data_IF_822497237545
#
_entry.id   IF_822497237545
#
_cell.length_a   1.000
_cell.length_b   1.000
_cell.length_c   1.000
_cell.angle_alpha   90.00
_cell.angle_beta   90.00
_cell.angle_gamma   90.00
#
_symmetry.space_group_name_H-M   'P 1'
#
loop_
_entity.id
_entity.type
_entity.pdbx_description
1 polymer ?
#
# COMPACT_ATOMS: atom_id res chain seq x y z
N UNK A 1 33.09 -11.13 3.35
CA UNK A 1 32.26 -11.33 2.22
C UNK A 1 32.30 -10.52 0.81
N UNK A 2 33.25 -11.26 -0.24
CA UNK A 2 33.64 -9.79 -1.38
C UNK A 2 31.68 -9.67 -2.40
N UNK A 3 31.38 -8.61 -2.38
CA UNK A 3 30.18 -8.75 -2.60
C UNK A 3 30.46 -8.81 -4.12
N UNK A 4 30.01 -9.93 -4.78
CA UNK A 4 30.18 -9.90 -6.08
C UNK A 4 29.63 -8.65 -7.03
N UNK A 5 29.74 -8.33 -8.27
CA UNK A 5 29.19 -7.21 -8.80
C UNK A 5 28.15 -7.64 -9.39
N UNK A 6 27.34 -6.45 -9.07
CA UNK A 6 25.80 -6.89 -10.08
C UNK A 6 25.89 -7.13 -11.44
N UNK A 7 25.29 -8.41 -12.23
CA UNK A 7 25.11 -8.23 -13.82
C UNK A 7 23.97 -7.84 -13.98
N UNK A 8 23.80 -7.70 -15.93
CA UNK A 8 22.53 -7.62 -16.11
C UNK A 8 21.50 -8.28 -15.48
N UNK A 9 21.57 -9.68 -15.64
CA UNK A 9 20.41 -10.75 -15.14
C UNK A 9 20.46 -10.20 -13.67
N UNK A 10 20.77 -9.54 -12.79
CA UNK A 10 20.75 -9.03 -11.24
C UNK A 10 19.31 -8.00 -11.35
N UNK A 11 19.35 -7.18 -12.34
CA UNK A 11 18.74 -5.88 -12.73
C UNK A 11 17.23 -6.19 -13.89
N UNK A 12 16.37 -6.30 -13.99
CA UNK A 12 15.20 -6.22 -14.72
C UNK A 12 15.46 -4.91 -15.37
N UNK A 13 15.64 -5.05 -16.83
CA UNK A 13 15.85 -3.56 -17.78
C UNK A 13 16.70 -2.90 -18.10
N UNK A 14 17.95 -3.60 -17.22
CA UNK A 14 20.15 -3.36 -17.44
C UNK A 14 20.20 -3.98 -18.52
N UNK A 15 20.23 -5.39 -19.12
CA UNK A 15 20.14 -5.48 -20.52
C UNK A 15 19.51 -4.91 -21.74
N UNK A 16 19.94 -4.58 -23.03
CA UNK A 16 19.13 -4.52 -24.21
C UNK A 16 18.80 -5.84 -24.62
N UNK A 17 19.04 -7.31 -24.02
CA UNK A 17 18.48 -8.24 -24.67
C UNK A 17 18.44 -8.39 -26.07
N UNK A 18 19.37 -8.17 -26.90
CA UNK A 18 19.89 -7.54 -28.46
C UNK A 18 18.89 -6.52 -29.21
N UNK A 19 18.38 -5.98 -28.34
CA UNK A 19 17.42 -5.01 -29.47
C UNK A 19 18.42 -3.65 -29.50
N UNK A 20 18.40 -3.00 -30.32
CA UNK A 20 18.73 -1.78 -30.81
C UNK A 20 18.29 -0.43 -30.07
N UNK A 21 19.43 -0.12 -29.45
CA UNK A 21 19.24 1.50 -28.76
C UNK A 21 17.90 2.59 -29.27
N UNK A 22 17.72 2.51 -30.73
CA UNK A 22 16.86 3.08 -31.77
C UNK A 22 15.36 2.67 -31.06
N UNK A 23 15.39 1.33 -30.71
CA UNK A 23 13.97 0.75 -30.87
C UNK A 23 13.56 0.80 -29.47
N UNK A 24 14.74 1.16 -28.81
CA UNK A 24 13.38 1.44 -27.07
C UNK A 24 12.98 2.77 -26.34
N UNK A 25 12.33 2.33 -25.76
CA UNK A 25 11.77 3.97 -24.85
C UNK A 25 12.75 4.55 -24.18
N UNK A 26 12.17 5.92 -24.03
CA UNK A 26 13.06 6.62 -23.22
C UNK A 26 13.47 6.57 -22.00
N UNK A 27 12.03 5.98 -21.33
CA UNK A 27 12.39 5.49 -19.96
C UNK A 27 12.99 4.06 -19.85
N UNK A 28 13.54 3.19 -20.88
CA UNK A 28 14.19 2.18 -20.64
C UNK A 28 15.61 2.42 -20.57
N UNK A 29 15.71 3.56 -22.05
CA UNK A 29 17.24 4.08 -21.90
C UNK A 29 17.75 4.91 -20.98
N UNK A 30 16.80 5.86 -20.07
CA UNK A 30 17.47 6.40 -19.58
C UNK A 30 17.47 5.64 -17.97
N UNK A 31 16.96 4.61 -17.79
CA UNK A 31 16.53 3.08 -17.09
C UNK A 31 18.05 2.60 -16.94
N UNK A 32 18.49 1.90 -18.51
CA UNK A 32 20.19 1.48 -18.63
C UNK A 32 20.99 2.22 -18.77
N UNK A 33 20.94 3.23 -18.73
CA UNK A 33 22.08 4.45 -18.58
C UNK A 33 22.12 4.83 -16.89
N UNK A 34 21.33 4.72 -16.10
CA UNK A 34 21.37 4.55 -14.50
C UNK A 34 21.79 3.98 -13.84
N UNK A 35 21.67 2.45 -14.16
CA UNK A 35 22.54 1.25 -14.41
C UNK A 35 23.82 1.07 -14.38
N UNK A 36 24.83 2.16 -14.67
CA UNK A 36 25.66 2.53 -15.54
C UNK A 36 26.85 3.44 -14.64
N UNK A 37 25.85 4.25 -13.64
CA UNK A 37 25.95 5.32 -13.29
C UNK A 37 26.22 6.94 -13.67
N UNK A 38 25.23 6.64 -15.43
CA UNK A 38 25.42 8.06 -15.32
C UNK A 38 24.25 8.89 -14.64
N UNK A 39 24.81 10.36 -15.01
CA UNK A 39 23.62 11.56 -13.78
C UNK A 39 22.30 11.48 -14.91
N UNK A 40 22.45 11.20 -16.26
CA UNK A 40 21.21 11.85 -17.13
C UNK A 40 21.10 13.12 -17.98
N UNK A 41 22.33 14.11 -16.73
CA UNK A 41 21.99 15.20 -16.88
C UNK A 41 22.59 15.80 -18.80
N UNK A 42 21.62 16.59 -19.00
CA UNK A 42 21.84 17.55 -20.06
C UNK A 42 20.93 16.62 -21.51
N UNK A 43 20.52 15.57 -21.40
CA UNK A 43 19.59 14.30 -21.85
C UNK A 43 18.28 15.29 -21.86
N UNK A 44 17.79 15.50 -22.92
CA UNK A 44 16.74 16.08 -23.42
C UNK A 44 15.87 15.25 -24.68
N UNK A 45 16.77 14.70 -25.47
CA UNK A 45 15.90 13.93 -26.46
C UNK A 45 16.48 12.73 -27.05
N UNK A 46 15.52 11.83 -27.24
CA UNK A 46 15.82 10.36 -27.64
C UNK A 46 17.03 10.33 -28.23
N UNK A 47 17.40 10.84 -29.38
CA UNK A 47 18.38 11.18 -30.16
C UNK A 47 19.73 10.67 -29.03
N UNK A 48 19.35 11.74 -28.19
CA UNK A 48 20.52 12.19 -27.46
C UNK A 48 21.07 10.54 -26.47
N UNK A 49 19.76 10.54 -25.99
CA UNK A 49 19.67 9.37 -25.08
C UNK A 49 20.14 7.69 -25.64
N UNK A 50 19.99 7.59 -27.16
CA UNK A 50 20.80 6.59 -28.30
C UNK A 50 21.67 6.60 -28.51
N UNK A 51 22.51 7.84 -28.48
CA UNK A 51 24.00 8.26 -29.18
C UNK A 51 24.54 8.11 -28.10
N UNK A 52 24.24 8.50 -25.96
CA UNK A 52 25.11 8.57 -25.28
C UNK A 52 24.43 6.60 -24.76
N UNK A 53 23.79 5.80 -25.41
CA UNK A 53 23.97 4.15 -24.87
C UNK A 53 24.82 3.71 -26.37
N UNK A 54 25.19 4.40 -27.32
CA UNK A 54 26.14 3.62 -27.76
C UNK A 54 27.38 4.32 -27.89
N UNK A 55 27.61 5.33 -27.13
CA UNK A 55 28.57 5.73 -26.72
C UNK A 55 29.09 4.87 -25.45
N UNK A 56 28.30 4.59 -24.40
CA UNK A 56 28.94 3.72 -23.56
C UNK A 56 29.53 1.91 -24.03
N UNK A 57 28.76 1.36 -24.90
CA UNK A 57 28.94 0.37 -25.52
C UNK A 57 30.32 0.92 -26.53
N UNK A 58 30.47 1.44 -26.96
CA UNK A 58 32.22 1.48 -27.84
C UNK A 58 32.76 1.94 -26.58
N UNK A 59 32.56 2.86 -25.40
CA UNK A 59 33.47 2.60 -24.68
C UNK A 59 34.07 1.33 -23.94
N UNK A 60 32.98 0.42 -24.09
CA UNK A 60 33.51 -1.18 -23.01
C UNK A 60 32.93 -0.50 -21.47
N UNK A 61 32.13 0.48 -21.25
CA UNK A 61 30.95 0.90 -20.01
C UNK A 61 30.22 -0.21 -19.63
N UNK A 62 29.75 -0.78 -20.41
CA UNK A 62 28.23 -0.99 -20.77
C UNK A 62 28.56 -2.71 -19.47
N UNK A 63 29.18 -3.30 -19.41
CA UNK A 63 29.98 -4.07 -18.61
C UNK A 63 29.65 -3.76 -16.98
N UNK A 64 29.85 -2.54 -16.56
CA UNK A 64 30.31 -1.83 -15.57
C UNK A 64 28.70 -1.41 -15.02
N UNK A 65 28.15 -2.43 -13.81
CA UNK A 65 26.82 -2.43 -13.36
C UNK A 65 27.16 -1.94 -12.43
N UNK A 66 26.03 -0.77 -11.63
CA UNK A 66 25.67 0.03 -10.36
C UNK A 66 24.56 -0.37 -10.30
N UNK A 67 23.84 -0.60 -8.89
CA UNK A 67 22.80 -0.42 -8.31
C UNK A 67 22.41 0.86 -8.82
N UNK A 68 20.84 1.08 -9.61
CA UNK A 68 20.29 2.36 -9.91
C UNK A 68 19.34 2.70 -8.81
N UNK A 69 19.35 2.06 -7.74
CA UNK A 69 17.83 2.36 -6.40
C UNK A 69 18.85 3.03 -5.80
N UNK A 70 18.42 3.98 -5.00
CA UNK A 70 19.00 5.01 -3.29
C UNK A 70 18.97 3.45 -2.98
N UNK A 71 18.37 2.77 -2.55
CA UNK A 71 18.67 2.00 -1.41
C UNK A 71 19.10 0.47 -1.35
N UNK A 72 19.79 0.49 -2.62
CA UNK A 72 20.39 -0.74 -3.13
C UNK A 72 19.99 -1.82 -2.96
N UNK A 73 18.45 -1.96 -3.64
CA UNK A 73 17.69 -2.82 -3.24
C UNK A 73 18.12 -4.23 -4.28
N UNK A 74 19.04 -3.94 -5.45
CA UNK A 74 19.65 -5.14 -5.95
C UNK A 74 20.69 -5.96 -5.77
N UNK A 75 21.29 -5.04 -5.04
CA UNK A 75 22.33 -5.92 -4.48
C UNK A 75 22.13 -6.24 -3.07
N UNK A 76 21.09 -5.76 -2.44
CA UNK A 76 20.92 -6.28 -0.91
C UNK A 76 19.79 -7.82 -1.55
N UNK A 77 19.22 -7.99 -2.63
CA UNK A 77 18.66 -9.12 -3.24
C UNK A 77 19.81 -10.16 -3.40
N UNK A 78 20.80 -9.84 -4.13
CA UNK A 78 22.04 -10.25 -4.58
C UNK A 78 22.53 -11.37 -3.48
N UNK A 79 22.87 -10.69 -2.63
CA UNK A 79 23.80 -11.05 -1.66
C UNK A 79 23.33 -12.47 -0.35
N UNK A 80 21.89 -11.49 -0.26
CA UNK A 80 20.88 -12.55 0.04
C UNK A 80 20.59 -14.13 -0.62
N UNK A 81 20.80 -14.08 -1.67
CA UNK A 81 20.58 -14.99 -2.86
C UNK A 81 21.77 -16.30 -2.99
N UNK A 82 22.89 -15.46 -2.42
CA UNK A 82 24.46 -15.64 -2.28
C UNK A 82 24.31 -16.71 -0.75
N UNK A 83 24.23 -15.85 0.32
CA UNK A 83 23.66 -16.56 0.99
C UNK A 83 22.75 -17.87 1.40
N UNK A 84 21.94 -17.70 1.04
CA UNK A 84 20.81 -18.92 0.81
C UNK A 84 21.33 -20.06 -0.06
N UNK A 85 22.20 -19.86 -1.32
CA UNK A 85 22.63 -20.37 -2.33
C UNK A 85 23.83 -21.57 -1.31
N UNK A 86 24.57 -20.72 -0.22
CA UNK A 86 26.00 -21.68 0.69
C UNK A 86 25.05 -22.39 1.86
N UNK A 87 23.53 -22.00 1.93
CA UNK A 87 22.46 -22.82 3.38
C UNK A 87 21.73 -24.15 2.21
N UNK A 88 21.92 -23.76 1.17
CA UNK A 88 20.98 -24.69 0.27
C UNK A 88 21.90 -25.77 0.03
N UNK A 89 23.25 -26.20 0.21
CA UNK A 89 23.69 -27.54 0.00
C UNK A 89 23.30 -28.37 1.18
N UNK A 90 22.67 -27.70 2.01
CA UNK A 90 22.10 -28.70 3.29
C UNK A 90 20.62 -28.82 3.32
N UNK A 91 20.09 -28.25 2.24
CA UNK A 91 18.68 -28.58 2.34
C UNK A 91 18.22 -28.88 0.84
N UNK A 92 18.61 -29.62 0.01
CA UNK A 92 17.72 -30.31 -0.80
C UNK A 92 17.15 -31.49 0.46
N UNK A 93 15.44 -30.92 0.31
CA UNK A 93 14.84 -31.91 0.99
C UNK A 93 13.64 -31.75 1.30
N UNK A 94 12.42 -31.52 1.12
CA UNK A 94 11.06 -31.60 0.97
C UNK A 94 10.74 -29.88 0.74
N UNK A 95 9.55 -29.77 -0.21
CA UNK A 95 8.29 -28.99 -0.53
C UNK A 95 7.70 -28.73 0.47
N UNK A 96 7.72 -28.34 1.88
CA UNK A 96 6.76 -28.32 2.97
C UNK A 96 5.91 -27.28 2.49
N UNK A 97 5.00 -27.75 2.33
CA UNK A 97 3.78 -26.99 1.93
C UNK A 97 3.56 -25.64 3.18
N UNK A 98 3.40 -24.72 3.18
CA UNK A 98 2.91 -23.77 4.26
C UNK A 98 1.52 -24.04 4.95
N UNK A 99 1.57 -24.19 6.55
CA UNK A 99 0.40 -24.34 7.22
C UNK A 99 0.40 -22.76 7.94
N UNK A 100 -0.89 -22.09 7.82
CA UNK A 100 -1.23 -21.44 8.62
C UNK A 100 -1.67 -21.21 9.79
N UNK A 101 -0.83 -20.61 10.70
CA UNK A 101 -0.94 -20.88 12.56
C UNK A 101 -2.42 -20.85 13.08
N UNK A 102 -2.74 -21.10 13.87
CA UNK A 102 -4.01 -20.79 14.25
C UNK A 102 -3.97 -19.61 14.90
N UNK A 103 -2.91 -19.53 15.80
CA UNK A 103 -2.50 -18.18 16.92
C UNK A 103 -1.25 -17.84 16.98
N UNK A 104 -0.60 -16.54 17.26
CA UNK A 104 0.57 -16.09 17.51
C UNK A 104 0.55 -14.99 16.39
N UNK A 105 -0.91 -14.24 15.85
CA UNK A 105 -1.09 -13.40 15.19
C UNK A 105 -0.33 -11.97 15.27
N UNK A 106 0.46 -11.19 15.07
CA UNK A 106 0.68 -9.79 15.80
C UNK A 106 0.94 -8.75 14.45
N UNK A 107 1.94 -6.94 14.96
CA UNK A 107 1.91 -6.79 13.82
C UNK A 107 3.31 -6.69 13.47
N UNK A 108 4.11 -7.05 14.61
CA UNK A 108 5.73 -7.48 14.36
C UNK A 108 6.56 -7.95 12.55
N UNK A 109 7.34 -6.95 12.07
CA UNK A 109 7.90 -7.17 10.69
C UNK A 109 9.25 -7.45 10.87
N UNK A 110 9.87 -7.84 11.80
CA UNK A 110 11.00 -8.03 12.27
C UNK A 110 11.63 -9.48 11.29
N UNK A 111 10.90 -10.19 11.68
CA UNK A 111 10.91 -11.39 10.70
C UNK A 111 11.05 -11.45 9.14
N UNK A 112 10.35 -10.56 8.91
CA UNK A 112 9.54 -10.53 7.08
C UNK A 112 10.86 -10.66 6.46
N UNK A 113 11.35 -11.54 5.38
CA UNK A 113 12.00 -11.39 4.62
C UNK A 113 11.59 -10.46 3.60
N UNK A 114 12.63 -9.92 2.74
CA UNK A 114 12.99 -8.73 1.95
C UNK A 114 12.03 -9.22 0.77
N UNK A 115 11.02 -8.54 0.76
CA UNK A 115 10.38 -8.84 -0.48
C UNK A 115 9.87 -7.49 -1.32
N UNK A 116 10.20 -7.61 -3.01
CA UNK A 116 10.32 -6.64 -4.10
C UNK A 116 9.47 -6.43 -5.07
N UNK A 117 9.47 -5.78 -5.66
CA UNK A 117 8.74 -5.91 -7.10
C UNK A 117 9.37 -7.52 -7.79
N UNK A 118 10.33 -7.53 -7.63
CA UNK A 118 10.99 -8.79 -8.28
C UNK A 118 10.32 -10.43 -7.78
N UNK A 119 9.85 -10.43 -6.63
CA UNK A 119 9.70 -12.03 -5.77
C UNK A 119 7.66 -11.54 -6.65
N UNK A 120 7.72 -10.64 -6.37
CA UNK A 120 5.90 -10.48 -6.99
C UNK A 120 5.82 -10.82 -8.22
N UNK A 121 7.18 -10.09 -9.50
CA UNK A 121 6.44 -10.56 -10.91
C UNK A 121 7.08 -11.80 -10.99
N UNK A 122 7.83 -12.62 -10.20
CA UNK A 122 7.92 -14.21 -10.16
C UNK A 122 6.52 -14.75 -9.79
N UNK A 123 5.68 -14.12 -8.10
CA UNK A 123 4.86 -14.82 -8.44
C UNK A 123 3.44 -14.80 -9.47
N UNK A 124 3.65 -13.75 -9.94
CA UNK A 124 2.64 -13.48 -11.25
C UNK A 124 2.80 -14.33 -11.83
N UNK A 125 4.35 -14.44 -12.59
CA UNK A 125 4.67 -15.66 -13.65
C UNK A 125 4.36 -16.99 -13.76
N UNK A 126 4.15 -17.33 -11.91
CA UNK A 126 4.53 -18.66 -11.54
C UNK A 126 2.43 -19.18 -11.37
N UNK A 127 1.94 -17.72 -11.79
CA UNK A 127 0.18 -18.43 -11.39
C UNK A 127 0.05 -18.32 -13.25
N UNK A 128 0.57 -18.42 -14.09
CA UNK A 128 0.25 -18.55 -15.35
C UNK A 128 -0.84 -17.36 -15.96
N UNK A 129 -0.17 -16.50 -15.59
CA UNK A 129 -0.77 -14.67 -15.45
C UNK A 129 0.70 -13.90 -16.35
N UNK A 130 0.67 -13.90 -17.49
CA UNK A 130 1.65 -13.18 -18.13
C UNK A 130 1.03 -11.45 -17.67
N UNK A 131 1.41 -10.83 -16.94
CA UNK A 131 1.60 -9.05 -16.97
C UNK A 131 2.20 -8.56 -18.08
N UNK A 132 2.11 -9.01 -18.87
CA UNK A 132 2.94 -8.29 -20.71
C UNK A 132 3.65 -7.00 -20.22
N UNK A 133 4.56 -6.84 -19.99
CA UNK A 133 5.53 -5.33 -20.05
C UNK A 133 5.54 -5.30 -21.43
N UNK A 134 5.48 -6.41 -22.45
CA UNK A 134 5.73 -6.03 -23.66
C UNK A 134 4.61 -5.80 -24.34
N UNK A 135 3.49 -5.96 -24.13
CA UNK A 135 2.16 -5.69 -24.55
C UNK A 135 2.63 -3.84 -25.10
N UNK A 136 2.20 -3.17 -26.78
CA UNK A 136 2.45 -2.28 -26.95
C UNK A 136 1.76 -0.88 -26.56
N UNK A 137 0.92 -0.82 -25.56
CA UNK A 137 0.08 -0.25 -25.40
C UNK A 137 1.19 0.12 -23.82
N UNK A 138 0.75 1.63 -23.70
CA UNK A 138 1.73 2.11 -22.41
C UNK A 138 0.87 2.61 -21.46
N UNK A 139 -0.17 1.69 -20.87
CA UNK A 139 -1.10 1.44 -19.84
C UNK A 139 -0.77 0.72 -18.86
N UNK A 140 -0.60 0.96 -17.50
CA UNK A 140 -0.46 0.56 -16.73
C UNK A 140 -1.19 -1.17 -16.79
N UNK A 141 -1.28 -2.16 -16.86
CA UNK A 141 -1.81 -3.50 -16.64
C UNK A 141 -3.03 -3.49 -16.03
N UNK A 142 -4.03 -3.29 -16.19
CA UNK A 142 -5.62 -3.03 -15.40
C UNK A 142 -5.70 -3.74 -13.87
N UNK A 143 -5.00 -4.81 -13.69
CA UNK A 143 -4.80 -5.89 -12.49
C UNK A 143 -4.43 -4.69 -11.63
N UNK A 144 -2.87 -4.26 -12.30
CA UNK A 144 -2.52 -3.83 -11.31
C UNK A 144 -2.56 -2.26 -10.95
N UNK A 145 -3.44 -1.89 -11.89
CA UNK A 145 -4.48 -0.17 -11.78
C UNK A 145 -5.20 -0.52 -10.35
N UNK A 146 -6.14 -1.73 -11.09
CA UNK A 146 -6.96 -1.99 -9.61
C UNK A 146 -6.44 -2.42 -8.46
N UNK A 147 -5.77 -3.23 -7.99
CA UNK A 147 -4.63 -3.24 -7.04
C UNK A 147 -4.31 -2.06 -5.98
N UNK A 148 -3.65 -1.38 -6.84
CA UNK A 148 -2.90 0.27 -6.62
C UNK A 148 -4.22 1.07 -5.84
N UNK A 149 -5.33 1.07 -6.76
CA UNK A 149 -6.73 1.63 -6.07
C UNK A 149 -6.99 1.01 -4.71
N UNK A 150 -7.09 -0.57 -4.73
CA UNK A 150 -7.55 -0.89 -3.55
C UNK A 150 -6.14 -0.35 -2.04
N UNK A 151 -4.94 -0.33 -2.49
CA UNK A 151 -4.02 -0.01 -1.67
C UNK A 151 -3.85 1.54 -1.17
N UNK A 152 -4.25 2.36 -2.23
CA UNK A 152 -4.29 3.98 -2.20
C UNK A 152 -5.59 4.40 -1.72
N UNK A 153 -6.74 3.30 -1.67
CA UNK A 153 -7.71 4.13 -0.83
C UNK A 153 -8.73 2.90 0.04
N UNK A 154 -7.32 2.80 1.21
CA UNK A 154 -7.06 2.02 2.17
C UNK A 154 -8.11 0.66 2.68
N UNK A 155 -8.40 0.23 1.40
CA UNK A 155 -9.24 -0.91 1.42
C UNK A 155 -8.82 -2.34 2.57
N UNK A 156 -7.54 -2.27 1.84
CA UNK A 156 -6.81 -3.06 3.13
C UNK A 156 -7.06 -2.97 4.65
N UNK A 157 -7.39 -3.61 5.55
CA UNK A 157 -7.82 -3.51 7.17
C UNK A 157 -6.54 -4.85 7.70
N UNK A 158 -6.54 -4.58 8.73
CA UNK A 158 -6.04 -5.74 10.02
C UNK A 158 -5.58 -7.02 8.96
N UNK A 159 -4.09 -5.80 8.57
CA UNK A 159 -3.13 -6.84 8.41
C UNK A 159 -2.51 -7.57 9.63
N UNK A 160 -1.97 -8.29 9.61
CA UNK A 160 -1.64 -9.26 10.84
C UNK A 160 -0.62 -9.88 10.12
N UNK A 161 0.13 -10.52 10.91
CA UNK A 161 1.76 -11.63 10.71
C UNK A 161 1.84 -12.17 12.05
N UNK A 162 2.66 -13.19 11.13
CA UNK A 162 2.99 -14.57 12.16
C UNK A 162 4.11 -14.93 11.44
N UNK A 163 4.70 -15.86 11.92
CA UNK A 163 6.37 -16.27 11.83
C UNK A 163 6.65 -17.82 12.27
N UNK A 164 7.08 -18.80 11.57
CA UNK A 164 7.60 -19.91 12.08
C UNK A 164 8.85 -20.28 11.69
N UNK A 165 10.03 -21.28 11.60
CA UNK A 165 10.98 -21.50 11.15
C UNK A 165 11.24 -21.04 9.96
N UNK A 166 10.13 -21.58 8.91
CA UNK A 166 10.55 -21.92 7.39
C UNK A 166 9.78 -20.43 6.63
N UNK A 167 8.50 -20.17 7.42
CA UNK A 167 7.45 -19.58 6.50
C UNK A 167 7.42 -18.05 7.36
N UNK A 168 6.80 -16.86 6.39
CA UNK A 168 6.53 -15.33 7.49
C UNK A 168 4.80 -15.48 6.73
N UNK A 169 3.83 -15.44 7.28
CA UNK A 169 2.79 -15.24 6.73
C UNK A 169 1.77 -14.27 7.28
N UNK A 170 1.07 -13.64 6.40
CA UNK A 170 0.32 -12.33 6.52
C UNK A 170 -1.11 -12.90 6.10
N UNK A 171 -2.37 -12.04 7.24
CA UNK A 171 -3.61 -12.17 6.93
C UNK A 171 -3.86 -11.02 7.23
N UNK A 172 -4.84 -10.87 6.27
CA UNK A 172 -5.52 -9.38 5.91
C UNK A 172 -7.00 -9.59 5.44
N UNK A 173 -7.91 -8.28 6.10
CA UNK A 173 -8.91 -8.22 5.35
C UNK A 173 -9.21 -6.99 4.19
N UNK A 174 -9.85 -7.80 3.24
CA UNK A 174 -9.65 -6.43 1.87
C UNK A 174 -11.78 -6.46 1.81
N UNK A 175 -11.92 -4.81 1.61
CA UNK A 175 -13.00 -4.41 1.81
C UNK A 175 -13.40 -4.32 0.44
N UNK A 176 -14.86 -4.89 -0.13
CA UNK A 176 -15.12 -4.16 -1.40
C UNK A 176 -15.49 -2.84 -1.63
N UNK A 177 -15.27 -1.87 -3.14
CA UNK A 177 -15.08 -1.05 -3.08
C UNK A 177 -16.62 -0.40 -3.21
N UNK A 178 -17.45 -1.23 -3.93
CA UNK A 178 -18.76 -0.74 -4.44
C UNK A 178 -19.94 -1.45 -3.21
N UNK A 179 -19.46 -2.47 -2.43
CA UNK A 179 -20.66 -3.60 -1.77
C UNK A 179 -20.63 -3.22 -0.56
N UNK A 180 -20.62 -1.88 0.64
CA UNK A 180 -19.86 -1.76 1.56
C UNK A 180 -20.51 -2.35 2.69
N UNK A 181 -21.91 -2.97 2.82
CA UNK A 181 -22.05 -3.54 3.89
C UNK A 181 -21.94 -5.42 3.67
N UNK A 182 -20.98 -5.65 2.42
CA UNK A 182 -20.68 -6.94 2.21
C UNK A 182 -19.52 -7.01 3.36
N UNK A 183 -19.10 -8.42 3.36
CA UNK A 183 -18.18 -9.01 4.56
C UNK A 183 -16.99 -8.80 3.55
N UNK A 184 -15.81 -8.32 4.20
CA UNK A 184 -14.38 -7.97 3.56
C UNK A 184 -13.89 -9.65 2.97
N UNK A 185 -12.90 -9.51 2.19
CA UNK A 185 -12.46 -10.84 1.52
C UNK A 185 -11.39 -10.90 2.38
N UNK A 186 -11.16 -12.33 2.69
CA UNK A 186 -10.19 -12.65 3.85
C UNK A 186 -9.12 -13.82 2.68
N UNK A 187 -7.98 -12.12 2.76
CA UNK A 187 -6.25 -12.77 2.14
C UNK A 187 -5.15 -13.25 3.57
N UNK A 188 -4.66 -14.19 2.76
CA UNK A 188 -3.73 -14.97 3.65
C UNK A 188 -2.60 -15.29 2.42
N UNK A 189 -1.20 -14.72 2.99
CA UNK A 189 -0.65 -15.04 1.75
C UNK A 189 1.25 -15.53 2.67
N UNK A 190 1.61 -16.49 2.11
CA UNK A 190 3.06 -17.36 3.11
C UNK A 190 4.03 -16.90 2.48
N UNK A 191 5.20 -16.45 2.88
CA UNK A 191 6.48 -16.12 2.11
C UNK A 191 7.47 -16.81 2.91
N UNK A 192 8.24 -17.46 1.77
CA UNK A 192 9.63 -18.24 2.25
C UNK A 192 10.23 -17.16 3.06
N UNK A 193 10.74 -17.21 4.66
CA UNK A 193 11.91 -16.37 5.38
C UNK A 193 13.30 -16.63 4.62
N UNK A 194 13.59 -17.31 3.95
CA UNK A 194 15.15 -17.27 3.24
C UNK A 194 15.19 -16.75 1.80
N UNK A 195 14.24 -17.09 1.06
CA UNK A 195 14.31 -16.63 -0.38
C UNK A 195 13.33 -15.79 -1.03
N UNK A 196 12.24 -15.08 0.27
CA UNK A 196 11.30 -14.02 -0.38
C UNK A 196 10.45 -14.46 -1.03
N UNK A 197 10.20 -15.91 -1.75
CA UNK A 197 9.46 -16.50 -3.09
C UNK A 197 8.19 -16.36 -1.90
N UNK A 198 6.92 -16.47 -2.39
CA UNK A 198 5.59 -16.68 -2.12
C UNK A 198 5.30 -17.85 -2.63
N UNK A 199 5.24 -19.14 -1.39
CA UNK A 199 4.74 -20.08 -1.24
C UNK A 199 3.01 -20.21 -1.31
N UNK A 200 2.66 -19.62 -0.93
CA UNK A 200 0.75 -19.83 -1.25
C UNK A 200 0.22 -18.29 -0.76
N UNK A 201 -0.97 -18.09 -1.43
CA UNK A 201 -1.51 -17.17 -1.66
C UNK A 201 -3.11 -17.69 -1.63
N UNK A 202 -3.41 -17.02 -1.11
CA UNK A 202 -4.90 -17.30 -1.20
C UNK A 202 -6.20 -16.15 -0.56
N UNK A 203 -7.38 -15.60 -1.45
CA UNK A 203 -8.57 -14.80 -0.80
C UNK A 203 -9.43 -15.47 -1.35
N UNK A 204 -10.65 -15.14 -0.10
CA UNK A 204 -12.19 -15.82 -0.57
C UNK A 204 -12.41 -14.96 -1.48
N UNK A 205 -12.45 -14.58 -2.57
CA UNK A 205 -13.19 -14.26 -3.67
C UNK A 205 -13.17 -14.90 -4.44
N UNK A 206 -13.88 -15.21 -5.76
CA UNK A 206 -13.85 -16.12 -6.54
C UNK A 206 -12.63 -15.99 -7.36
N UNK A 207 -11.54 -15.19 -8.02
CA UNK A 207 -10.68 -15.60 -8.60
C UNK A 207 -9.32 -15.77 -7.56
N UNK A 208 -9.56 -16.21 -6.27
CA UNK A 208 -8.87 -15.77 -5.22
C UNK A 208 -7.89 -17.30 -5.04
N UNK A 209 -9.11 -18.54 -5.34
CA UNK A 209 -8.58 -19.72 -4.86
C UNK A 209 -7.09 -20.12 -5.75
N UNK A 210 -6.72 -19.51 -7.22
CA UNK A 210 -5.63 -19.84 -7.42
C UNK A 210 -4.21 -19.16 -6.71
N UNK A 211 -4.57 -18.21 -5.88
CA UNK A 211 -3.43 -17.26 -5.54
C UNK A 211 -3.03 -16.19 -6.26
N UNK A 212 -4.13 -15.70 -7.29
CA UNK A 212 -3.59 -14.52 -8.03
C UNK A 212 -5.21 -13.39 -8.32
N UNK A 213 -5.42 -12.72 -7.85
CA UNK A 213 -6.37 -11.82 -7.78
C UNK A 213 -6.06 -10.55 -7.34
N UNK A 214 -7.15 -9.14 -7.68
CA UNK A 214 -6.21 -7.33 -7.59
C UNK A 214 -6.24 -7.64 -6.16
N UNK A 215 -7.17 -8.81 -5.53
CA UNK A 215 -6.54 -8.11 -3.87
C UNK A 215 -5.51 -8.41 -3.15
N UNK A 216 -5.39 -9.77 -3.56
CA UNK A 216 -3.71 -10.66 -3.22
C UNK A 216 -2.81 -9.59 -4.16
N UNK A 217 -2.98 -9.23 -5.34
CA UNK A 217 -2.17 -8.32 -5.82
C UNK A 217 -1.58 -6.53 -4.89
N UNK A 218 -2.96 -6.05 -4.27
CA UNK A 218 -3.16 -5.22 -3.54
C UNK A 218 -2.16 -5.39 -2.21
N UNK A 219 -2.29 -6.82 -2.05
CA UNK A 219 -1.61 -6.98 -0.57
C UNK A 219 0.19 -7.39 -0.61
N UNK A 220 0.56 -7.91 -1.62
CA UNK A 220 1.75 -8.18 -2.33
C UNK A 220 2.81 -6.90 -2.91
N UNK A 221 1.10 -5.53 -3.05
CA UNK A 221 1.85 -4.18 -3.27
C UNK A 221 2.50 -3.70 -1.92
N UNK A 222 1.23 -3.85 -1.18
CA UNK A 222 1.78 -3.18 0.55
C UNK A 222 2.71 -3.67 1.08
N UNK A 223 3.08 -5.29 1.16
CA UNK A 223 4.21 -5.81 1.33
C UNK A 223 5.66 -5.25 0.72
N UNK A 224 5.71 -5.22 -0.59
CA UNK A 224 6.88 -4.04 -0.84
C UNK A 224 7.05 -2.94 -0.37
N UNK A 225 6.03 -2.52 0.25
CA UNK A 225 6.24 -0.95 0.69
C UNK A 225 6.93 -1.62 2.44
N UNK A 226 6.28 -2.48 2.45
CA UNK A 226 7.12 -2.49 4.35
C UNK A 226 8.60 -2.82 3.77
N UNK A 227 9.15 -3.51 2.72
CA UNK A 227 10.50 -4.08 2.61
C UNK A 227 11.15 -2.84 2.10
N UNK A 228 10.76 -1.58 1.37
CA UNK A 228 11.24 -0.46 0.54
C UNK A 228 11.33 0.40 1.87
N UNK A 229 10.39 0.81 2.83
CA UNK A 229 10.44 1.22 3.74
C UNK A 229 11.13 0.78 5.15
N UNK A 230 11.70 -0.06 5.03
CA UNK A 230 12.15 -1.20 5.94
C UNK A 230 11.54 -1.37 7.69
N UNK A 231 10.23 -0.86 7.26
CA UNK A 231 9.10 -1.40 8.44
C UNK A 231 9.60 -2.20 9.16
N UNK A 232 9.26 -2.24 11.29
CA UNK A 232 9.37 -3.13 11.71
C UNK A 232 7.98 -3.19 12.11
N UNK A 233 7.00 -2.42 11.98
CA UNK A 233 5.62 -2.68 12.32
C UNK A 233 4.77 -2.61 11.22
N UNK A 234 3.67 -3.27 11.13
CA UNK A 234 2.47 -3.14 10.12
C UNK A 234 2.09 -1.54 10.25
N UNK A 235 1.75 -0.59 11.11
CA UNK A 235 1.53 0.62 11.37
C UNK A 235 2.20 1.75 11.18
N UNK A 236 3.36 1.33 10.65
CA UNK A 236 4.29 2.54 10.48
C UNK A 236 3.89 3.50 8.89
N UNK A 237 3.63 2.54 8.18
CA UNK A 237 3.04 3.17 7.01
C UNK A 237 1.40 4.03 7.02
N UNK A 238 0.88 3.87 7.90
CA UNK A 238 -0.49 4.24 8.15
C UNK A 238 -0.62 5.91 9.03
N UNK A 239 0.62 6.51 9.02
CA UNK A 239 0.25 7.81 8.85
C UNK A 239 0.95 8.77 7.17
N UNK A 240 -0.27 9.45 6.69
CA UNK A 240 -0.33 10.24 5.45
C UNK A 240 1.09 10.78 5.23
N UNK A 241 1.64 11.02 6.17
CA UNK A 241 3.00 12.26 5.98
C UNK A 241 3.92 11.37 5.57
N UNK A 242 4.72 9.56 5.60
CA UNK A 242 5.37 9.06 4.93
C UNK A 242 5.19 8.67 3.66
N UNK A 243 3.31 8.89 3.23
CA UNK A 243 3.16 8.51 1.89
C UNK A 243 3.42 9.39 0.79
N UNK A 244 3.25 10.32 1.17
CA UNK A 244 3.50 11.59 0.23
C UNK A 244 4.74 12.98 0.22
N UNK A 245 5.32 13.06 -0.17
CA UNK A 245 6.23 14.27 0.26
C UNK A 245 5.33 15.06 0.16
N UNK A 246 5.46 16.21 1.04
CA UNK A 246 4.74 16.86 1.51
C UNK A 246 4.48 17.82 0.35
N UNK A 247 3.35 17.75 -0.57
CA UNK A 247 2.78 18.08 -1.39
C UNK A 247 1.85 19.53 -1.11
N UNK A 248 1.71 20.50 -1.35
CA UNK A 248 1.18 21.90 -1.12
C UNK A 248 -0.61 21.55 -1.52
N UNK A 249 -1.40 22.15 -0.37
CA UNK A 249 -2.66 22.15 -0.18
C UNK A 249 -2.92 22.62 -1.66
N UNK A 250 -2.55 23.01 -2.33
CA UNK A 250 -3.34 23.09 -4.34
C UNK A 250 -2.70 22.28 -5.19
N UNK A 251 -1.60 21.38 -4.77
CA UNK A 251 -0.98 20.57 -5.68
C UNK A 251 -1.96 19.39 -5.87
N UNK A 252 -2.47 18.70 -5.44
CA UNK A 252 -3.49 17.90 -5.46
C UNK A 252 -4.83 18.15 -5.62
N UNK A 253 -5.34 17.80 -6.75
CA UNK A 253 -6.87 17.98 -7.49
C UNK A 253 -8.00 17.54 -6.03
N UNK A 254 -8.60 18.31 -5.66
CA UNK A 254 -9.58 18.43 -4.91
C UNK A 254 -10.04 16.65 -4.46
N UNK A 255 -9.74 16.83 -3.00
CA UNK A 255 -9.97 14.92 -2.44
C UNK A 255 -11.04 15.19 -1.67
N UNK A 256 -12.06 15.47 -1.78
CA UNK A 256 -13.93 15.26 -1.29
C UNK A 256 -14.37 14.43 -1.41
N UNK A 257 -13.75 14.02 -2.79
CA UNK A 257 -14.41 12.55 -3.24
C UNK A 257 -13.50 11.50 -2.88
N UNK A 258 -12.59 11.19 -2.51
CA UNK A 258 -12.04 10.41 -2.06
C UNK A 258 -12.95 9.75 -1.20
N UNK A 259 -13.90 9.44 -0.80
CA UNK A 259 -14.27 8.46 0.37
C UNK A 259 -13.45 7.10 0.56
N UNK A 260 -12.14 7.38 1.49
CA UNK A 260 -12.13 6.60 1.60
C UNK A 260 -13.05 5.81 3.10
N UNK A 261 -13.17 4.81 3.26
CA UNK A 261 -14.04 3.63 3.96
C UNK A 261 -13.27 3.95 5.42
N UNK A 262 -12.77 5.77 5.90
CA UNK A 262 -12.69 6.50 7.28
C UNK A 262 -13.60 6.16 8.04
N UNK A 263 -13.81 6.26 9.48
CA UNK A 263 -14.36 6.31 10.23
C UNK A 263 -15.84 7.05 10.05
N UNK A 264 -17.51 6.20 9.85
CA UNK A 264 -18.05 7.04 9.33
C UNK A 264 -18.36 8.95 10.21
N UNK A 265 -18.04 9.67 9.69
CA UNK A 265 -17.96 11.02 10.20
C UNK A 265 -19.39 10.73 10.97
N UNK A 266 -19.44 10.92 11.91
CA UNK A 266 -20.20 11.08 12.88
C UNK A 266 -21.08 12.18 12.88
N UNK A 267 -21.93 13.26 12.60
CA UNK A 267 -22.30 14.85 12.78
C UNK A 267 -21.82 14.98 14.40
N UNK A 268 -20.92 15.55 14.41
CA UNK A 268 -20.37 16.37 16.33
C UNK A 268 -21.00 17.69 16.26
N UNK A 269 -22.25 17.64 17.18
CA UNK A 269 -22.76 18.47 17.79
C UNK A 269 -21.54 20.12 17.76
N UNK A 270 -22.36 21.08 16.93
CA UNK A 270 -21.25 22.23 16.96
C UNK A 270 -22.17 23.38 17.73
N UNK A 271 -21.36 23.97 18.99
CA UNK A 271 -22.20 24.35 19.77
C UNK A 271 -21.55 26.00 19.60
N UNK A 272 -21.13 26.09 19.13
CA UNK A 272 -20.42 27.63 18.64
C UNK A 272 -19.58 28.02 17.55
N UNK A 273 -20.48 28.65 16.80
CA UNK A 273 -20.00 29.02 14.96
C UNK A 273 -19.18 30.86 15.11
N UNK A 274 -18.27 30.42 15.51
CA UNK A 274 -17.04 31.68 15.52
C UNK A 274 -16.83 32.18 14.29
N UNK A 275 -17.04 33.47 13.87
CA UNK A 275 -16.86 33.82 12.29
C UNK A 275 -16.74 35.23 12.67
N UNK A 276 -15.24 34.98 12.51
CA UNK A 276 -14.21 36.03 12.00
C UNK A 276 -13.62 36.66 10.90
N UNK A 277 -13.72 38.01 10.55
CA UNK A 277 -13.19 38.68 9.63
C UNK A 277 -11.75 38.51 9.40
N UNK A 278 -11.43 38.16 8.18
CA UNK A 278 -9.86 37.71 8.36
C UNK A 278 -9.50 38.99 7.72
N UNK A 279 -9.10 40.37 9.21
CA UNK A 279 -8.35 41.09 8.72
C UNK A 279 -7.00 41.00 8.91
N UNK A 280 -6.13 41.60 8.08
CA UNK A 280 -4.40 41.51 8.60
C UNK A 280 -4.44 42.40 9.34
N UNK A 281 -3.77 42.03 10.54
CA UNK A 281 -3.28 42.63 11.71
C UNK A 281 -3.88 43.93 12.49
N UNK A 282 -4.31 43.45 13.25
CA UNK A 282 -4.37 44.32 14.55
C UNK A 282 -4.30 43.80 15.86
N UNK A 283 -3.27 44.37 16.53
CA UNK A 283 -3.24 43.56 17.76
C UNK A 283 -4.10 43.64 18.77
N UNK A 284 -4.25 42.20 19.07
CA UNK A 284 -5.46 41.63 20.14
C UNK A 284 -4.91 41.97 21.44
N UNK A 285 -5.50 43.17 21.77
CA UNK A 285 -6.30 43.43 22.65
C UNK A 285 -7.83 44.02 23.73
N UNK A 286 -8.70 42.78 23.80
CA UNK A 286 -9.95 42.81 24.60
C UNK A 286 -10.39 41.88 24.41
N UNK A 287 -11.05 41.82 25.13
CA UNK A 287 -12.16 40.46 25.98
C UNK A 287 -12.74 39.71 24.85
N UNK A 288 -12.33 38.31 24.84
CA UNK A 288 -13.12 37.17 23.61
C UNK A 288 -14.55 37.98 23.82
N UNK A 289 -15.04 38.17 22.76
CA UNK A 289 -16.05 38.17 22.08
C UNK A 289 -16.85 36.74 22.42
N UNK A 290 -17.90 36.37 22.77
CA UNK A 290 -18.28 35.08 22.70
C UNK A 290 -18.66 35.22 21.59
N UNK A 291 -18.35 34.41 20.85
CA UNK A 291 -19.11 33.62 19.28
C UNK A 291 -21.01 33.48 19.82
N UNK A 292 -21.87 33.59 18.32
CA UNK A 292 -23.16 33.43 18.28
C UNK A 292 -23.31 32.16 19.36
N UNK A 293 -23.57 32.45 20.42
CA UNK A 293 -24.59 30.81 21.08
C UNK A 293 -25.63 30.56 21.08
N UNK A 294 -26.07 29.72 20.64
CA UNK A 294 -27.43 28.72 20.47
C UNK A 294 -28.24 28.54 21.93
N UNK A 295 -29.01 29.48 22.23
CA UNK A 295 -30.11 29.59 23.72
C UNK A 295 -30.88 28.30 23.26
N UNK A 296 -30.65 28.05 22.42
CA UNK A 296 -32.56 27.00 22.17
C UNK A 296 -32.23 25.64 22.70
N UNK A 297 -30.97 25.00 22.58
CA UNK A 297 -30.58 23.39 22.56
C UNK A 297 -29.66 23.23 23.01
N UNK A 298 -28.81 22.03 23.88
CA UNK A 298 -27.44 21.72 24.51
C UNK A 298 -27.60 20.64 23.46
N UNK A 299 -26.90 20.59 21.87
CA UNK A 299 -26.82 19.57 20.96
C UNK A 299 -25.78 18.60 21.72
N UNK A 300 -25.18 18.43 22.37
CA UNK A 300 -24.10 17.06 23.60
C UNK A 300 -24.84 16.59 24.27
N UNK A 301 -26.23 16.84 24.69
CA UNK A 301 -27.43 15.31 25.54
C UNK A 301 -27.41 14.54 24.32
N UNK A 302 -26.48 13.59 24.58
CA UNK A 302 -27.13 12.40 24.11
C UNK A 302 -27.79 11.55 24.01
N UNK A 303 -28.97 11.88 22.97
CA UNK A 303 -29.84 10.72 23.33
C UNK A 303 -30.24 9.58 23.76
N UNK A 304 -28.88 9.08 23.36
CA UNK A 304 -28.64 7.36 23.46
C UNK A 304 -28.70 7.13 25.11
N UNK A 305 -29.04 8.40 25.81
CA UNK A 305 -28.74 8.46 27.72
C UNK A 305 -30.59 8.58 27.99
N UNK A 306 -30.69 9.19 27.56
CA UNK A 306 -32.75 9.68 27.63
C UNK A 306 -33.79 8.51 27.10
N UNK A 307 -32.99 7.49 26.92
CA UNK A 307 -34.37 6.32 26.82
C UNK A 307 -35.10 5.83 27.95
N UNK A 308 -34.32 5.84 29.21
CA UNK A 308 -35.10 5.96 30.62
C UNK A 308 -35.92 7.27 31.01
N UNK A 309 -35.69 8.66 30.31
CA UNK A 309 -36.07 9.35 30.49
C UNK A 309 -37.84 9.54 29.68
N UNK A 310 -37.54 8.84 28.45
CA UNK A 310 -38.29 8.89 27.69
C UNK A 310 -39.63 8.02 28.03
N UNK A 311 -39.27 6.50 28.22
CA UNK A 311 -40.06 5.71 29.07
C UNK A 311 -40.70 5.78 30.50
N UNK A 312 -40.13 7.03 30.89
CA UNK A 312 -40.63 7.81 32.13
C UNK A 312 -41.82 8.48 31.64
N UNK A 313 -41.76 9.22 31.13
CA UNK A 313 -42.46 10.42 30.12
C UNK A 313 -44.06 9.63 29.88
N UNK A 314 -43.45 8.42 28.85
CA UNK A 314 -44.83 7.98 28.15
C UNK A 314 -45.13 6.84 29.29
N UNK A 315 -44.77 6.48 30.27
CA UNK A 315 -45.42 6.37 31.36
C UNK A 315 -46.71 7.32 32.20
N UNK A 316 -46.12 8.25 32.40
CA UNK A 316 -46.51 9.22 32.85
C UNK A 316 -48.04 9.82 31.92
N UNK A 317 -47.70 9.56 30.82
CA UNK A 317 -48.79 10.40 29.35
C UNK A 317 -49.60 9.22 29.50
N UNK A 318 -50.06 7.99 29.38
CA UNK A 318 -50.45 6.89 29.95
C UNK A 318 -51.25 6.93 30.98
N UNK A 319 -50.89 7.47 32.07
CA UNK A 319 -51.55 7.82 33.30
C UNK A 319 -52.82 8.99 33.19
N UNK A 320 -52.17 9.86 32.67
CA UNK A 320 -52.91 11.51 32.42
C UNK A 320 -54.32 10.61 31.11
N UNK A 321 -53.32 10.18 29.87
CA UNK A 321 -54.35 10.03 28.98
C UNK A 321 -54.69 8.25 28.34
N UNK A 322 -55.33 7.41 29.29
CA UNK A 322 -55.26 5.89 29.01
C UNK A 322 -55.79 5.33 27.33
N UNK A 323 -56.30 6.88 26.52
CA UNK A 323 -56.66 6.17 25.08
C UNK A 323 -55.51 7.16 24.09
N UNK A 324 -54.26 7.72 24.25
CA UNK A 324 -53.88 8.03 23.95
C UNK A 324 -52.83 6.55 23.63
N UNK A 325 -52.56 6.45 22.55
CA UNK A 325 -51.44 5.00 21.89
C UNK A 325 -50.53 5.92 21.36
N UNK A 326 -49.44 5.16 21.98
CA UNK A 326 -48.13 5.32 21.98
C UNK A 326 -47.48 3.92 21.22
N UNK A 327 -47.46 4.13 20.30
CA UNK A 327 -46.80 2.52 19.28
C UNK A 327 -44.90 2.87 19.51
N UNK A 328 -44.91 2.26 20.75
CA UNK A 328 -43.04 1.60 20.84
C UNK A 328 -42.78 1.29 19.99
N UNK A 329 -41.79 1.96 18.29
CA UNK A 329 -41.22 1.07 17.22
C UNK A 329 -40.73 1.87 16.54
N UNK A 330 -39.41 2.59 16.71
CA UNK A 330 -38.73 3.03 15.55
C UNK A 330 -37.38 2.64 15.83
#
# INVERSE_FOLDING_TARGET
MASRALTEDDIPGASLAGRSPATLKNEELRFWLKCRGDSLKGLKTKAQLVKRVEDYIKAGRDQNIVDPDPNSIYTKRKERNEASKDSNSAISGTQRQPNFPSDGWSTDLKRMPFFTRAEMNLHIAKSGKNIDSTSKSHSVPTGVRKATIFLNDEYLKDISTASDENFFYFKSHCYHSFRKNDAPHNLKVALCIVSGEVKHASCSCVAGTVGFCNHILALLMKICKFTLYECKNVNELDNEDDMQQKQACTSTLQQWHRKGRGDSINPQPAMEVLVTKTYLEETRSSARDPGVRCLLYEARKNIRRQQADEEKLLVTLKELNPKMAFDSKV
#
